data_IF_266670922818
#
_entry.id   IF_266670922818
#
_cell.length_a   1.000
_cell.length_b   1.000
_cell.length_c   1.000
_cell.angle_alpha   90.00
_cell.angle_beta   90.00
_cell.angle_gamma   90.00
#
_symmetry.space_group_name_H-M   'P 1'
#
loop_
_entity.id
_entity.type
_entity.pdbx_description
1 polymer ?
#
# COMPACT_ATOMS: atom_id res chain seq x y z
N UNK A 1 28.16 0.38 13.79
CA UNK A 1 27.92 1.56 13.24
C UNK A 1 28.87 2.84 13.99
N UNK A 2 29.47 3.69 12.88
CA UNK A 2 29.90 4.60 13.12
C UNK A 2 29.68 5.55 13.33
N UNK A 3 29.64 6.02 14.72
CA UNK A 3 28.78 7.39 14.63
C UNK A 3 29.81 9.13 14.17
N UNK A 4 28.93 9.46 13.12
CA UNK A 4 29.72 10.43 12.69
C UNK A 4 29.64 12.10 13.30
N UNK A 5 30.77 12.27 14.09
CA UNK A 5 30.79 13.34 14.93
C UNK A 5 29.96 14.57 14.23
N UNK A 6 29.32 15.47 15.10
CA UNK A 6 28.84 16.99 14.69
C UNK A 6 29.74 17.58 14.06
N UNK A 7 31.04 17.59 14.46
CA UNK A 7 32.24 18.26 14.46
C UNK A 7 33.21 17.77 14.40
N UNK A 8 33.53 17.82 12.67
CA UNK A 8 34.84 16.80 12.54
C UNK A 8 36.44 17.34 12.91
N UNK A 9 36.47 17.60 14.49
CA UNK A 9 37.50 18.08 15.13
C UNK A 9 39.38 17.84 14.17
N UNK A 10 39.01 16.66 13.50
CA UNK A 10 40.85 16.67 12.96
C UNK A 10 40.67 16.87 11.63
N UNK A 11 39.23 17.36 10.67
CA UNK A 11 39.43 17.91 9.78
C UNK A 11 39.57 19.73 9.85
N UNK A 12 39.48 20.15 10.97
CA UNK A 12 39.28 21.30 11.78
C UNK A 12 40.32 21.87 11.80
N UNK A 13 40.97 21.09 12.46
CA UNK A 13 42.40 21.19 13.15
C UNK A 13 43.15 21.36 12.00
N UNK A 14 43.38 20.84 10.96
CA UNK A 14 44.16 20.10 9.77
C UNK A 14 44.07 21.24 9.01
N UNK A 15 42.74 22.36 8.86
CA UNK A 15 42.15 22.97 8.20
C UNK A 15 43.23 24.33 8.85
N UNK A 16 42.67 24.52 10.09
CA UNK A 16 43.37 26.05 10.73
C UNK A 16 45.05 25.70 10.21
N UNK A 17 45.41 24.61 10.87
CA UNK A 17 46.86 24.50 10.61
C UNK A 17 47.80 24.40 9.19
N UNK A 18 46.40 24.83 8.46
CA UNK A 18 46.78 25.54 6.59
C UNK A 18 46.56 26.47 6.60
N UNK A 19 46.20 27.52 7.66
CA UNK A 19 45.42 28.53 7.25
C UNK A 19 44.43 28.69 6.22
N UNK A 20 43.43 27.85 6.24
CA UNK A 20 42.06 27.83 5.54
C UNK A 20 41.07 27.58 6.62
N UNK A 21 40.10 28.96 6.02
CA UNK A 21 38.96 28.95 7.08
C UNK A 21 37.97 27.55 7.62
N UNK A 22 37.83 27.46 8.73
CA UNK A 22 37.16 26.08 8.93
C UNK A 22 35.58 26.21 9.00
N UNK A 23 35.36 27.62 8.92
CA UNK A 23 34.13 27.24 8.60
C UNK A 23 32.65 26.81 7.80
N UNK A 24 33.87 26.61 6.79
CA UNK A 24 33.56 26.31 5.14
C UNK A 24 33.30 24.88 5.94
N UNK A 25 33.92 23.79 6.30
CA UNK A 25 34.02 22.70 6.60
C UNK A 25 32.88 22.05 7.60
N UNK A 26 32.48 23.25 8.20
CA UNK A 26 31.02 23.09 9.07
C UNK A 26 29.76 23.19 7.89
N UNK A 27 29.50 24.15 7.32
CA UNK A 27 29.14 24.47 6.69
C UNK A 27 28.72 23.21 5.35
N UNK A 28 29.53 22.81 5.02
CA UNK A 28 30.00 21.55 4.26
C UNK A 28 28.99 20.27 5.24
N UNK A 29 29.39 19.91 6.24
CA UNK A 29 28.75 19.04 7.00
C UNK A 29 27.36 19.17 7.24
N UNK A 30 27.09 20.80 7.54
CA UNK A 30 25.73 20.79 7.60
C UNK A 30 24.54 20.38 6.46
N UNK A 31 25.19 20.90 5.62
CA UNK A 31 24.98 20.80 4.11
C UNK A 31 24.80 19.00 3.91
N UNK A 32 25.71 18.62 3.89
CA UNK A 32 25.38 16.97 3.64
C UNK A 32 24.13 16.25 4.38
N UNK A 33 24.06 16.84 5.76
CA UNK A 33 23.38 16.57 6.35
C UNK A 33 21.89 16.25 5.95
N UNK A 34 21.70 17.62 5.66
CA UNK A 34 20.67 18.15 5.38
C UNK A 34 20.01 17.31 4.25
N UNK A 35 21.39 17.31 2.96
CA UNK A 35 20.68 16.46 1.75
C UNK A 35 20.57 15.38 2.31
N UNK A 36 21.15 14.95 2.76
CA UNK A 36 20.80 12.95 3.37
C UNK A 36 19.60 12.89 3.83
N UNK A 37 18.96 14.11 4.83
CA UNK A 37 17.38 14.31 5.23
C UNK A 37 17.08 14.13 4.46
N UNK A 38 16.88 15.16 3.41
CA UNK A 38 15.98 15.27 2.20
C UNK A 38 16.01 13.75 1.42
N UNK A 39 16.91 13.36 1.56
CA UNK A 39 16.59 12.05 0.31
C UNK A 39 16.07 11.01 1.18
N UNK A 40 16.43 11.00 2.44
CA UNK A 40 15.67 10.16 3.50
C UNK A 40 14.33 10.10 3.08
N UNK A 41 13.99 11.37 3.38
CA UNK A 41 12.19 11.71 3.25
C UNK A 41 11.62 11.55 1.80
N UNK A 42 12.39 11.71 0.62
CA UNK A 42 12.23 11.31 -0.77
C UNK A 42 12.06 10.04 -0.93
N UNK A 43 12.93 9.36 -0.71
CA UNK A 43 13.18 7.74 -0.31
C UNK A 43 11.99 7.02 -0.06
N UNK A 44 11.41 7.83 1.28
CA UNK A 44 9.81 7.17 2.20
C UNK A 44 8.62 7.41 0.82
N UNK A 45 9.15 8.50 0.44
CA UNK A 45 7.79 8.90 0.37
C UNK A 45 7.72 8.44 -1.91
N UNK A 46 8.36 8.02 -2.33
CA UNK A 46 8.56 7.38 -3.17
C UNK A 46 8.21 5.80 -3.39
N UNK A 47 8.79 5.20 -2.14
CA UNK A 47 8.01 4.10 -1.39
C UNK A 47 6.92 4.10 -1.73
N UNK A 48 6.26 5.20 -0.79
CA UNK A 48 4.68 4.91 -0.53
C UNK A 48 4.00 4.50 -1.78
N UNK A 49 4.32 5.91 -2.90
CA UNK A 49 3.73 6.15 -4.17
C UNK A 49 3.99 4.36 -5.08
N UNK A 50 5.25 3.81 -4.99
CA UNK A 50 5.45 2.60 -5.42
C UNK A 50 4.33 1.92 -4.63
N UNK A 51 4.27 1.56 -3.48
CA UNK A 51 3.92 0.73 -2.97
C UNK A 51 2.09 0.50 -3.61
N UNK A 52 1.39 1.98 -3.39
CA UNK A 52 0.30 2.06 -3.80
C UNK A 52 -0.09 1.91 -4.90
N UNK A 53 0.82 2.11 -6.29
CA UNK A 53 0.83 1.73 -7.13
C UNK A 53 0.84 0.33 -7.15
N UNK A 54 1.49 -0.23 -6.56
CA UNK A 54 1.75 -1.83 -7.12
C UNK A 54 0.42 -2.75 -6.49
N UNK A 55 -0.26 -2.02 -5.11
CA UNK A 55 -1.36 -2.27 -4.60
C UNK A 55 -2.31 -2.62 -5.65
N UNK A 56 -2.52 -1.57 -6.17
CA UNK A 56 -3.74 -1.31 -7.44
C UNK A 56 -3.63 -2.52 -8.48
N UNK A 57 -2.06 -2.20 -9.16
CA UNK A 57 -1.83 -3.76 -10.09
C UNK A 57 -2.29 -4.76 -9.35
N UNK A 58 -1.74 -5.41 -8.53
CA UNK A 58 -2.04 -6.64 -7.36
C UNK A 58 -3.71 -6.48 -7.58
N UNK A 59 -4.58 -5.67 -6.98
CA UNK A 59 -6.08 -5.83 -6.56
C UNK A 59 -6.79 -5.96 -8.58
N UNK A 60 -6.06 -5.08 -9.28
CA UNK A 60 -7.15 -5.34 -10.32
C UNK A 60 -6.41 -6.74 -11.24
N UNK A 61 -5.41 -7.16 -11.11
CA UNK A 61 -4.82 -8.06 -11.36
C UNK A 61 -5.93 -9.17 -11.04
N UNK A 62 -6.08 -9.35 -9.90
CA UNK A 62 -6.88 -10.37 -9.18
C UNK A 62 -8.15 -10.75 -9.82
N UNK A 63 -8.41 -9.03 -9.63
CA UNK A 63 -10.39 -9.25 -10.27
C UNK A 63 -10.15 -9.79 -11.89
N UNK A 64 -8.93 -9.45 -12.72
CA UNK A 64 -8.56 -9.72 -14.35
C UNK A 64 -9.08 -11.27 -14.15
N UNK A 65 -7.70 -11.44 -13.68
CA UNK A 65 -7.63 -12.75 -13.72
C UNK A 65 -9.05 -14.05 -13.12
N UNK A 66 -9.79 -13.55 -11.78
CA UNK A 66 -11.37 -14.12 -11.54
C UNK A 66 -11.99 -13.86 -12.82
N UNK A 67 -12.23 -12.91 -13.32
CA UNK A 67 -13.04 -12.65 -14.31
C UNK A 67 -12.79 -13.68 -15.94
N UNK A 68 -10.97 -13.66 -15.92
CA UNK A 68 -10.24 -14.53 -17.17
C UNK A 68 -11.24 -15.96 -16.92
N UNK A 69 -10.59 -16.78 -15.40
CA UNK A 69 -11.39 -17.93 -15.44
C UNK A 69 -12.78 -18.12 -15.44
N UNK A 70 -13.34 -17.26 -15.17
CA UNK A 70 -14.89 -17.68 -15.65
C UNK A 70 -15.61 -17.57 -16.73
N UNK A 71 -14.42 -15.92 -17.76
CA UNK A 71 -15.38 -15.94 -19.42
C UNK A 71 -14.29 -17.80 -19.86
N UNK A 72 -13.12 -18.35 -19.31
CA UNK A 72 -12.87 -19.58 -20.03
C UNK A 72 -13.91 -20.57 -19.50
N UNK A 73 -14.29 -20.31 -18.53
CA UNK A 73 -15.31 -21.69 -18.16
C UNK A 73 -16.72 -21.78 -18.78
N UNK A 74 -17.35 -23.36 -19.15
CA UNK A 74 -18.64 -23.41 -19.81
C UNK A 74 -19.67 -22.92 -19.12
N UNK A 75 -20.16 -21.73 -19.79
CA UNK A 75 -21.46 -21.71 -19.57
C UNK A 75 -22.67 -22.46 -18.88
N UNK A 76 -22.78 -22.69 -17.75
CA UNK A 76 -23.71 -23.43 -17.07
C UNK A 76 -25.34 -22.94 -16.50
N UNK A 77 -26.02 -23.44 -17.29
CA UNK A 77 -27.30 -22.87 -16.85
C UNK A 77 -27.72 -23.11 -16.06
N UNK A 78 -28.11 -21.21 -15.42
CA UNK A 78 -28.34 -20.66 -14.15
C UNK A 78 -29.84 -21.45 -13.74
N UNK A 79 -29.69 -22.64 -13.28
CA UNK A 79 -30.98 -22.77 -12.60
C UNK A 79 -30.87 -22.21 -11.24
N UNK A 80 -31.88 -21.31 -11.34
CA UNK A 80 -31.65 -20.03 -10.03
C UNK A 80 -31.52 -20.48 -9.24
N UNK A 81 -30.27 -20.10 -8.44
CA UNK A 81 -30.03 -19.78 -6.87
C UNK A 81 -30.80 -18.79 -6.70
N UNK A 82 -31.86 -18.46 -6.53
CA UNK A 82 -32.56 -17.70 -5.29
C UNK A 82 -33.00 -18.57 -4.29
N UNK A 83 -32.36 -18.42 -3.30
CA UNK A 83 -32.77 -18.57 -1.77
C UNK A 83 -34.52 -17.96 -1.82
N UNK A 84 -35.41 -18.09 -2.36
CA UNK A 84 -36.54 -17.35 -2.18
C UNK A 84 -37.00 -18.46 -1.08
N UNK A 85 -37.70 -18.17 -0.22
CA UNK A 85 -38.72 -18.94 0.40
C UNK A 85 -39.38 -19.55 -0.68
N UNK A 86 -39.17 -21.35 -0.68
CA UNK A 86 -39.72 -22.16 -1.41
C UNK A 86 -41.37 -21.73 -2.22
N UNK A 87 -41.81 -21.69 -2.38
CA UNK A 87 -43.58 -21.15 -2.80
C UNK A 87 -43.97 -22.42 -2.16
N UNK A 88 -44.65 -22.25 -0.87
CA UNK A 88 -45.25 -23.01 -0.40
C UNK A 88 -46.67 -23.25 -1.20
N UNK A 89 -46.86 -24.04 -2.22
CA UNK A 89 -48.40 -23.79 -3.03
C UNK A 89 -48.78 -25.22 -2.19
N UNK A 90 -49.26 -25.04 -1.04
CA UNK A 90 -50.40 -25.65 -0.09
C UNK A 90 -51.44 -24.57 -0.17
N UNK A 91 -52.54 -25.79 -0.70
CA UNK A 91 -53.85 -25.18 -1.37
C UNK A 91 -54.39 -25.04 0.19
N UNK A 92 -54.75 -24.24 1.09
CA UNK A 92 -55.96 -23.84 2.04
C UNK A 92 -56.81 -24.52 1.97
N UNK A 93 -56.84 -25.42 2.87
CA UNK A 93 -58.57 -25.94 3.03
C UNK A 93 -59.37 -25.19 3.96
N UNK A 94 -60.67 -25.37 2.67
CA UNK A 94 -61.52 -24.53 3.46
C UNK A 94 -62.64 -25.12 4.20
N UNK A 95 -62.51 -24.62 5.53
CA UNK A 95 -63.32 -25.68 6.67
C UNK A 95 -64.43 -24.56 7.17
N UNK A 96 -65.64 -24.77 7.59
CA UNK A 96 -66.64 -24.66 7.88
C UNK A 96 -66.80 -23.73 9.12
N UNK A 97 -67.32 -22.77 9.73
CA UNK A 97 -67.65 -22.56 11.27
C UNK A 97 -67.56 -23.57 12.46
N UNK A 98 -67.60 -25.15 11.73
CA UNK A 98 -67.78 -25.86 12.62
C UNK A 98 -66.30 -26.53 12.25
N UNK A 99 -65.14 -26.58 11.90
CA UNK A 99 -64.38 -26.98 11.21
C UNK A 99 -64.38 -28.26 10.60
N UNK A 100 -65.33 -28.37 9.40
CA UNK A 100 -65.41 -29.14 8.29
C UNK A 100 -65.54 -28.80 7.00
#
# INVERSE_FOLDING_TARGET
MIRRPLRPLARILSARAAGRDPDLIEAEERAARLRALHRAERAKAEARLLLLGMAFVLAFSTVAARMALMAASAPVEPRAGASGEPILAQRADIVDRNGR
#
